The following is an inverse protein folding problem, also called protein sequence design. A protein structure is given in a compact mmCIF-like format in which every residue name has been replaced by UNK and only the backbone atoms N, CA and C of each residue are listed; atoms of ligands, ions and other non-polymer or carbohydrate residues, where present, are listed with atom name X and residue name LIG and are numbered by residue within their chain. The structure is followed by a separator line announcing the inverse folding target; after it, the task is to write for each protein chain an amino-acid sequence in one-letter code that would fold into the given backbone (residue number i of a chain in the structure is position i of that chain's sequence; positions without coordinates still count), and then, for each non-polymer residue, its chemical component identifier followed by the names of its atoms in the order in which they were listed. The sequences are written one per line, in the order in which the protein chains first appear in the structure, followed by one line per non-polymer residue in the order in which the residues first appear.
data_IF_760386339946
#
_entry.id   IF_760386339946
#
_cell.length_a   1.000
_cell.length_b   1.000
_cell.length_c   1.000
_cell.angle_alpha   90.00
_cell.angle_beta   90.00
_cell.angle_gamma   90.00
#
_symmetry.space_group_name_H-M   'P 1'
#
loop_
_entity.id
_entity.type
_entity.pdbx_description
1 polymer ?
#
# COMPACT_ATOMS: atom_id res chain seq x y z
N UNK A 1 -1.89 -25.53 3.88
CA UNK A 1 -0.68 -24.57 3.06
C UNK A 1 -1.29 -23.71 2.26
N UNK A 2 -1.64 -22.72 2.26
CA UNK A 2 -2.55 -21.36 1.58
C UNK A 2 -2.01 -21.25 0.21
N UNK A 3 -2.70 -21.70 -0.40
CA UNK A 3 -2.34 -21.78 -2.29
C UNK A 3 -2.47 -20.23 -1.83
N UNK A 4 -0.97 -19.43 -2.47
CA UNK A 4 -0.95 -18.06 -2.84
C UNK A 4 -1.87 -17.85 -4.24
N UNK A 5 -2.75 -17.44 -4.36
CA UNK A 5 -3.26 -17.09 -5.86
C UNK A 5 -2.19 -16.22 -6.08
N UNK A 6 -2.19 -16.88 -7.56
CA UNK A 6 -0.76 -15.89 -8.35
C UNK A 6 -1.43 -15.64 -9.60
N UNK A 7 -1.20 -14.10 -9.86
CA UNK A 7 -1.89 -13.63 -10.87
C UNK A 7 -1.14 -13.73 -12.18
N UNK A 8 -1.35 -14.36 -13.38
CA UNK A 8 -0.63 -15.01 -14.74
C UNK A 8 -0.80 -13.11 -15.33
N UNK A 9 -0.28 -12.90 -16.20
CA UNK A 9 -0.03 -11.12 -16.72
C UNK A 9 0.01 -11.29 -18.21
N UNK A 10 0.24 -12.23 -18.55
CA UNK A 10 1.02 -12.52 -20.17
C UNK A 10 0.20 -13.71 -21.04
N UNK A 11 -0.39 -13.52 -21.99
CA UNK A 11 -1.01 -14.49 -22.90
C UNK A 11 -0.23 -14.82 -24.25
N UNK A 12 1.46 -14.59 -24.10
CA UNK A 12 2.38 -15.83 -25.33
C UNK A 12 2.90 -16.74 -24.67
N UNK A 13 2.59 -18.21 -25.29
CA UNK A 13 3.00 -19.11 -24.90
C UNK A 13 4.44 -19.02 -25.39
N UNK A 14 4.98 -18.28 -26.06
CA UNK A 14 6.75 -18.15 -26.21
C UNK A 14 7.65 -17.93 -25.09
N UNK A 15 6.64 -17.18 -24.37
CA UNK A 15 7.98 -16.34 -23.45
C UNK A 15 7.76 -17.14 -21.84
N UNK A 16 7.27 -17.74 -21.34
CA UNK A 16 6.79 -18.62 -20.35
C UNK A 16 5.36 -17.64 -19.45
N UNK A 17 5.37 -18.21 -18.32
CA UNK A 17 4.44 -17.80 -17.10
C UNK A 17 5.28 -16.17 -16.44
N UNK A 18 4.54 -15.33 -16.32
CA UNK A 18 4.97 -14.39 -15.41
C UNK A 18 4.23 -14.49 -14.26
N UNK A 19 4.52 -14.62 -12.52
CA UNK A 19 3.63 -14.59 -11.89
C UNK A 19 3.93 -13.36 -10.53
N UNK A 20 3.35 -12.72 -9.96
CA UNK A 20 3.29 -11.49 -9.26
C UNK A 20 3.00 -12.32 -7.69
N UNK A 21 3.70 -12.42 -6.87
CA UNK A 21 2.87 -12.32 -5.66
C UNK A 21 2.72 -11.44 -4.83
N UNK A 22 1.46 -11.41 -3.79
CA UNK A 22 0.58 -10.27 -3.27
C UNK A 22 1.58 -9.56 -2.05
N UNK A 23 2.74 -9.74 -2.16
CA UNK A 23 3.43 -9.39 -1.34
C UNK A 23 4.62 -8.09 -2.26
N UNK A 24 4.56 -8.40 -3.66
CA UNK A 24 5.45 -7.24 -4.70
C UNK A 24 4.05 -6.12 -4.50
N UNK A 25 2.78 -6.51 -4.35
CA UNK A 25 1.75 -5.33 -4.88
C UNK A 25 1.35 -4.21 -3.03
N UNK A 26 1.85 -5.55 -2.29
CA UNK A 26 1.81 -4.21 -1.26
C UNK A 26 3.38 -3.32 -1.11
N UNK A 27 4.10 -3.79 -1.79
CA UNK A 27 5.79 -2.70 -1.63
C UNK A 27 5.15 -1.46 -2.18
N UNK A 28 4.55 -1.61 -3.61
CA UNK A 28 4.06 -0.66 -4.63
C UNK A 28 3.41 0.35 -3.85
N UNK A 29 2.22 -0.15 -3.28
CA UNK A 29 1.25 0.39 -2.59
C UNK A 29 1.83 1.20 -1.46
N UNK A 30 2.51 1.09 -0.47
CA UNK A 30 3.42 1.19 0.47
C UNK A 30 3.72 2.19 -0.11
N UNK A 31 4.85 1.87 -1.13
CA UNK A 31 5.50 3.54 -1.93
C UNK A 31 4.93 4.33 -1.92
N UNK A 32 3.75 4.31 -3.04
CA UNK A 32 3.00 5.20 -3.61
C UNK A 32 1.65 6.04 -2.43
N UNK A 33 1.66 5.46 -1.37
CA UNK A 33 0.53 5.70 -0.38
C UNK A 33 1.98 6.95 0.60
N UNK A 34 3.48 6.28 0.61
CA UNK A 34 4.31 7.57 1.07
C UNK A 34 4.57 8.70 0.45
N UNK A 35 3.99 8.73 -0.77
CA UNK A 35 4.57 9.88 -1.68
C UNK A 35 3.62 10.95 -1.71
N UNK A 36 1.85 10.47 -0.96
CA UNK A 36 0.81 11.60 -1.14
C UNK A 36 1.14 11.97 -0.04
N UNK A 37 1.15 13.82 -0.20
CA UNK A 37 1.33 14.88 0.48
C UNK A 37 -0.09 15.07 1.38
N UNK A 38 0.14 14.89 2.26
CA UNK A 38 -0.11 14.60 3.78
C UNK A 38 -0.80 13.24 4.58
N UNK A 39 -0.03 12.33 4.02
CA UNK A 39 0.38 11.23 4.67
C UNK A 39 1.80 11.39 5.78
N UNK A 40 1.93 11.34 6.74
CA UNK A 40 2.87 11.37 7.72
C UNK A 40 4.06 10.18 7.87
N UNK A 41 2.60 8.81 8.04
CA UNK A 41 3.69 7.33 8.26
C UNK A 41 2.27 6.88 7.90
N UNK A 42 3.17 5.10 7.23
CA UNK A 42 2.12 3.98 7.21
C UNK A 42 2.32 3.46 8.52
N UNK A 43 1.48 3.15 8.72
CA UNK A 43 0.64 2.28 10.38
C UNK A 43 0.47 0.36 10.07
N UNK A 44 1.81 0.12 10.76
CA UNK A 44 1.93 -1.44 10.46
C UNK A 44 1.30 -2.27 11.54
N UNK A 45 0.94 -3.55 11.75
CA UNK A 45 1.08 -4.36 12.91
C UNK A 45 2.19 -4.45 13.94
N UNK A 46 1.83 -4.78 15.15
CA UNK A 46 2.46 -4.39 16.29
C UNK A 46 4.17 -5.06 15.79
N UNK A 47 4.13 -6.32 15.13
CA UNK A 47 5.25 -7.11 15.22
C UNK A 47 6.23 -7.09 14.23
N UNK A 48 5.69 -5.62 13.06
CA UNK A 48 6.40 -5.14 12.37
C UNK A 48 7.19 -3.45 13.21
N UNK A 49 6.57 -2.89 14.09
CA UNK A 49 7.29 -2.15 14.48
C UNK A 49 8.41 -2.78 15.72
N UNK A 50 8.44 -4.02 15.65
CA UNK A 50 9.95 -4.53 16.48
C UNK A 50 10.93 -4.78 15.61
N UNK A 51 10.30 -5.11 14.35
CA UNK A 51 11.93 -5.39 13.37
C UNK A 51 12.07 -4.02 13.22
N UNK A 52 11.91 -3.29 13.19
CA UNK A 52 12.34 -1.58 12.34
C UNK A 52 12.71 -0.83 13.44
N UNK A 53 13.08 -1.38 14.37
CA UNK A 53 14.05 -0.91 15.83
C UNK A 53 15.62 -1.89 15.59
N UNK A 54 15.11 -3.03 14.98
CA UNK A 54 16.48 -3.76 14.61
C UNK A 54 17.13 -3.41 13.25
N UNK A 55 16.74 -2.30 12.64
CA UNK A 55 17.53 -1.44 11.37
C UNK A 55 16.70 -2.10 10.22
N UNK A 56 15.40 -3.14 9.78
CA UNK A 56 15.12 -3.49 8.87
C UNK A 56 14.02 -2.33 8.21
N UNK A 57 14.28 -1.61 7.31
CA UNK A 57 13.10 -1.16 6.87
C UNK A 57 12.15 -1.75 6.22
N UNK A 58 10.58 -1.88 6.60
CA UNK A 58 9.91 -2.82 5.71
C UNK A 58 8.71 -1.66 5.10
N UNK A 59 8.75 -1.61 3.34
CA UNK A 59 8.07 -0.94 2.75
C UNK A 59 6.48 -1.18 2.58
N UNK A 60 5.61 -2.44 2.92
CA UNK A 60 4.71 -3.12 2.55
C UNK A 60 4.37 -2.54 4.45
N UNK A 61 4.38 -2.23 5.34
CA UNK A 61 3.98 -1.93 6.20
C UNK A 61 2.68 -1.23 5.75
N UNK A 62 1.43 -1.72 6.88
CA UNK A 62 0.62 -1.31 7.14
C UNK A 62 -0.66 -0.99 5.55
N UNK A 63 -0.31 -2.12 4.68
CA UNK A 63 -1.09 -2.63 3.32
C UNK A 63 -1.29 -3.80 3.85
N UNK A 64 -2.51 -4.19 3.15
CA UNK A 64 -2.73 -5.29 2.75
C UNK A 64 -3.23 -5.53 1.58
N UNK A 65 -3.23 -6.76 0.65
CA UNK A 65 -3.68 -6.77 -0.05
C UNK A 65 -4.24 -8.26 -0.34
N UNK A 66 -5.24 -8.20 -1.05
CA UNK A 66 -6.05 -9.62 -1.27
C UNK A 66 -6.61 -9.55 -2.77
N UNK A 67 -5.97 -11.02 -3.21
CA UNK A 67 -6.21 -10.90 -4.45
C UNK A 67 -7.57 -11.59 -4.81
N UNK A 68 -8.48 -11.55 -5.80
CA UNK A 68 -9.70 -11.88 -6.17
C UNK A 68 -9.79 -11.73 -7.73
N UNK A 69 -10.62 -13.18 -8.22
CA UNK A 69 -10.83 -13.18 -9.52
C UNK A 69 -11.24 -11.91 -10.74
N UNK A 70 -11.14 -10.90 -9.89
CA UNK A 70 -11.30 -9.34 -11.05
C UNK A 70 -10.60 -8.60 -10.52
N UNK A 71 -9.13 -9.02 -9.46
CA UNK A 71 -8.27 -7.97 -9.65
C UNK A 71 -7.39 -8.02 -8.10
N UNK A 72 -7.16 -6.50 -7.23
CA UNK A 72 -6.64 -6.82 -6.01
C UNK A 72 -7.46 -6.00 -5.47
N UNK A 73 -8.16 -6.15 -3.97
CA UNK A 73 -8.29 -5.10 -3.10
C UNK A 73 -7.17 -4.88 -2.31
N UNK A 74 -7.15 -3.57 -1.99
CA UNK A 74 -5.85 -2.71 -1.48
C UNK A 74 -6.62 -2.08 0.37
N UNK A 75 -6.11 -2.82 1.26
CA UNK A 75 -6.34 -1.81 2.49
C UNK A 75 -4.74 -1.18 3.11
N UNK A 76 -5.18 0.03 2.80
CA UNK A 76 -4.02 0.65 3.46
C UNK A 76 -3.92 1.74 5.20
N UNK A 77 -3.31 1.21 6.00
CA UNK A 77 -3.65 2.48 7.23
C UNK A 77 -2.45 3.05 7.62
N UNK A 78 -2.69 4.41 7.68
CA UNK A 78 -1.95 5.64 7.30
C UNK A 78 -2.08 6.22 8.50
N UNK A 79 -0.92 6.95 9.24
CA UNK A 79 -1.23 8.11 10.22
C UNK A 79 -0.86 9.06 9.31
N UNK A 80 -2.25 10.34 9.68
CA UNK A 80 -2.25 11.55 8.10
C UNK A 80 -1.62 12.85 9.10
N UNK A 81 -0.91 13.95 8.32
CA UNK A 81 -0.65 15.33 8.75
C UNK A 81 -1.55 15.94 9.59
N UNK A 82 -1.92 16.51 10.62
CA UNK A 82 -2.75 17.55 11.13
C UNK A 82 -2.75 18.64 9.94
N UNK A 83 -3.75 18.68 9.59
CA UNK A 83 -4.40 19.99 9.04
C UNK A 83 -4.90 20.12 7.61
N UNK A 84 -4.69 18.83 7.09
CA UNK A 84 -5.28 17.94 6.08
C UNK A 84 -6.31 17.50 6.00
N UNK A 85 -7.18 17.83 4.81
CA UNK A 85 -8.73 16.98 4.53
C UNK A 85 -8.13 15.83 4.34
N UNK A 86 -9.38 15.23 5.11
CA UNK A 86 -9.04 13.32 5.33
C UNK A 86 -9.22 12.62 4.19
N UNK A 87 -10.73 13.88 3.57
CA UNK A 87 -11.14 13.08 2.15
C UNK A 87 -10.14 13.55 1.28
N UNK A 88 -9.81 14.55 1.17
CA UNK A 88 -8.77 14.77 -0.06
C UNK A 88 -7.23 13.80 -0.20
N UNK A 89 -7.02 13.94 0.72
CA UNK A 89 -5.37 12.64 1.28
C UNK A 89 -6.19 11.48 0.85
N UNK A 90 -7.48 10.71 1.31
CA UNK A 90 -8.02 9.90 0.89
C UNK A 90 -8.10 9.62 -0.59
N UNK A 91 -8.92 10.67 -1.27
CA UNK A 91 -8.69 10.39 -3.00
C UNK A 91 -7.04 10.16 -3.51
N UNK A 92 -6.51 11.27 -2.73
CA UNK A 92 -5.34 11.54 -3.80
C UNK A 92 -4.48 10.10 -3.57
N UNK A 93 -4.79 9.54 -1.78
CA UNK A 93 -4.06 8.11 -1.82
C UNK A 93 -4.65 7.10 -2.83
N UNK A 94 -6.04 6.51 -3.14
CA UNK A 94 -7.12 6.11 -3.72
C UNK A 94 -6.15 6.02 -4.96
N UNK A 95 -6.20 7.07 -5.37
CA UNK A 95 -5.46 7.53 -7.43
C UNK A 95 -4.41 7.31 -7.14
N UNK A 96 -3.52 7.52 -6.38
CA UNK A 96 -2.17 7.39 -6.51
C UNK A 96 -1.51 6.02 -6.51
N UNK A 97 -2.80 5.03 -5.75
CA UNK A 97 -2.33 3.26 -5.70
C UNK A 97 -2.69 2.55 -6.58
N UNK A 98 -3.92 2.66 -7.44
CA UNK A 98 -4.49 2.68 -8.28
C UNK A 98 -3.48 2.65 -9.38
N UNK A 99 -3.25 4.02 -10.03
CA UNK A 99 -2.41 4.09 -10.95
C UNK A 99 -1.03 3.50 -11.45
N UNK A 100 -0.31 3.34 -10.31
CA UNK A 100 1.48 3.10 -9.53
C UNK A 100 0.92 1.18 -9.63
N UNK A 101 0.17 0.41 -9.04
CA UNK A 101 -0.26 -0.67 -9.62
C UNK A 101 -0.32 -1.18 -10.36
N UNK A 102 -1.37 -0.68 -11.28
CA UNK A 102 -1.43 -1.05 -12.57
C UNK A 102 -0.27 -0.14 -13.74
N UNK A 103 0.32 0.57 -13.46
CA UNK A 103 1.27 0.90 -14.33
C UNK A 103 2.65 -0.14 -14.25
N UNK A 104 3.05 -0.48 -13.12
CA UNK A 104 3.88 -1.16 -12.94
C UNK A 104 3.65 -2.82 -13.19
N UNK A 105 2.38 -3.46 -12.70
CA UNK A 105 2.38 -4.95 -12.80
C UNK A 105 0.74 -5.49 -14.05
N UNK A 106 0.15 -4.38 -14.39
CA UNK A 106 -1.34 -4.35 -15.16
C UNK A 106 -2.27 -5.06 -14.71
N UNK A 107 -1.98 -5.31 -13.23
CA UNK A 107 -3.07 -5.62 -12.40
C UNK A 107 -4.18 -4.60 -12.02
N UNK A 108 -5.49 -4.96 -12.29
CA UNK A 108 -6.55 -3.92 -12.00
C UNK A 108 -6.73 -3.71 -10.61
N UNK A 109 -7.08 -2.64 -10.04
CA UNK A 109 -7.41 -2.44 -8.33
C UNK A 109 -8.39 -2.04 -8.46
N UNK A 110 -9.67 -3.13 -7.86
CA UNK A 110 -11.26 -2.96 -8.05
C UNK A 110 -11.04 -2.22 -6.51
N UNK A 111 -10.66 -2.15 -5.63
CA UNK A 111 -10.78 -1.10 -4.40
C UNK A 111 -9.96 -0.62 -3.61
N UNK A 112 -9.68 0.37 -3.14
CA UNK A 112 -8.03 0.63 -2.31
C UNK A 112 -9.26 1.37 -0.77
N UNK A 113 -9.08 1.08 0.52
CA UNK A 113 -9.86 1.12 1.25
C UNK A 113 -8.99 1.94 2.29
N UNK A 114 -9.08 2.99 2.58
CA UNK A 114 -8.14 4.17 3.68
C UNK A 114 -8.96 3.78 5.08
N UNK A 115 -8.03 3.57 5.61
CA UNK A 115 -8.03 3.14 7.39
C UNK A 115 -6.99 4.37 7.53
N UNK A 116 -7.69 5.64 8.17
CA UNK A 116 -6.68 6.29 9.26
C UNK A 116 -6.80 5.93 10.59
N UNK A 117 -5.81 5.33 10.89
CA UNK A 117 -5.02 5.07 12.45
C UNK A 117 -4.90 6.32 13.04
N UNK A 118 -4.24 6.94 12.92
CA UNK A 118 -4.47 8.60 13.49
C UNK A 118 -3.77 9.83 12.74
N UNK A 119 -3.67 10.69 13.60
CA UNK A 119 -2.92 11.95 13.05
C UNK A 119 -1.92 12.69 14.02
N UNK A 120 -1.07 12.68 13.05
CA UNK A 120 0.25 13.68 13.68
C UNK A 120 0.22 14.81 13.76
N UNK A 121 0.49 15.61 14.88
CA UNK A 121 0.05 17.10 15.20
C UNK A 121 1.86 17.37 15.09
N UNK A 122 2.27 18.19 13.95
CA UNK A 122 3.64 18.87 14.37
C UNK A 122 3.50 19.10 15.55
N UNK A 123 4.82 19.06 16.09
CA UNK A 123 5.26 19.02 17.29
C UNK A 123 5.57 20.96 17.16
N UNK A 124 4.84 21.58 17.87
CA UNK A 124 5.68 23.05 18.50
C UNK A 124 6.36 22.73 19.19
N UNK A 125 8.16 23.02 18.57
CA UNK A 125 9.00 23.25 19.53
C UNK A 125 8.62 24.34 20.29
N UNK A 126 8.57 23.89 21.32
CA UNK A 126 8.58 25.09 22.19
C UNK A 126 9.65 25.64 22.70
N UNK A 127 9.83 26.59 22.06
CA UNK A 127 10.63 27.64 22.53
C UNK A 127 10.84 28.29 23.70
#
# INVERSE_FOLDING_TARGET
MSDQLLLDILEDDSLGSVQIVPQVLEVIAGIAATEVDGVKSMHGNFATGVAEKFGKKSHGKGVRVELTDNGAIIDIYVILKFGKSIPEVATKLQTNIKQNVYTMTSIQVEEVNVHVAGIQMENQEIV
#
